data_IF_780380118677
#
_entry.id   IF_780380118677
#
_cell.length_a   1.000
_cell.length_b   1.000
_cell.length_c   1.000
_cell.angle_alpha   90.00
_cell.angle_beta   90.00
_cell.angle_gamma   90.00
#
_symmetry.space_group_name_H-M   'P 1'
#
loop_
_entity.id
_entity.type
_entity.pdbx_description
1 polymer ?
#
# COMPACT_ATOMS: atom_id res chain seq x y z
N UNK A 1 12.60 -12.90 13.80
CA UNK A 1 12.58 -11.48 13.25
C UNK A 1 11.73 -11.82 11.70
N UNK A 2 10.77 -11.63 11.76
CA UNK A 2 10.21 -11.93 9.93
C UNK A 2 10.61 -10.71 9.38
N UNK A 3 11.23 -11.99 8.23
CA UNK A 3 12.08 -10.83 7.09
C UNK A 3 10.84 -10.50 6.03
N UNK A 4 10.67 -8.94 5.90
CA UNK A 4 10.31 -8.46 5.51
C UNK A 4 10.81 -8.57 3.88
N UNK A 5 10.22 -9.19 2.76
CA UNK A 5 10.18 -8.78 1.48
C UNK A 5 11.59 -10.24 1.27
N UNK A 6 11.69 -11.47 2.23
CA UNK A 6 12.46 -12.83 2.20
C UNK A 6 13.13 -13.17 0.84
N UNK A 7 14.37 -13.21 0.70
CA UNK A 7 14.80 -14.07 -0.56
C UNK A 7 14.44 -15.35 -0.52
N UNK A 8 14.03 -15.79 -1.21
CA UNK A 8 13.12 -17.46 -1.32
C UNK A 8 13.91 -18.33 -2.16
N UNK A 9 14.60 -19.84 -2.20
CA UNK A 9 14.76 -20.42 -2.84
C UNK A 9 13.92 -21.14 -3.71
N UNK A 10 14.44 -21.89 -4.97
CA UNK A 10 13.19 -22.86 -5.94
C UNK A 10 14.13 -23.39 -6.57
N UNK A 11 14.21 -25.00 -6.59
CA UNK A 11 14.98 -25.91 -7.25
C UNK A 11 14.14 -25.93 -8.24
N UNK A 12 14.97 -26.38 -9.18
CA UNK A 12 14.64 -26.17 -10.65
C UNK A 12 14.30 -27.77 -11.14
N UNK A 13 13.33 -28.09 -12.19
CA UNK A 13 12.08 -28.87 -12.35
C UNK A 13 11.28 -29.49 -11.27
N UNK A 14 11.14 -28.74 -10.04
CA UNK A 14 10.03 -28.70 -9.29
C UNK A 14 9.41 -27.89 -9.64
N UNK A 15 7.95 -28.12 -9.03
CA UNK A 15 6.73 -27.33 -9.08
C UNK A 15 6.67 -26.67 -7.77
N UNK A 16 6.39 -25.59 -7.83
CA UNK A 16 6.29 -24.60 -5.97
C UNK A 16 4.76 -24.06 -6.14
N UNK A 17 4.14 -24.32 -5.45
CA UNK A 17 2.66 -23.25 -4.99
C UNK A 17 2.92 -22.18 -4.00
N UNK A 18 2.63 -20.83 -4.75
CA UNK A 18 2.68 -19.51 -3.35
C UNK A 18 1.01 -19.37 -3.52
N UNK A 19 0.78 -19.79 -1.77
CA UNK A 19 -0.90 -19.57 -1.25
C UNK A 19 -0.98 -18.07 -1.46
N UNK A 20 -1.72 -17.62 -1.81
CA UNK A 20 -2.81 -15.93 -1.15
C UNK A 20 -4.07 -15.92 -0.31
N UNK A 21 -3.80 -16.30 0.48
CA UNK A 21 -5.11 -16.35 1.37
C UNK A 21 -5.06 -15.40 2.84
N UNK A 22 -4.25 -14.99 2.97
CA UNK A 22 -4.18 -14.35 4.37
C UNK A 22 -5.09 -12.89 4.30
N UNK A 23 -5.56 -12.19 4.94
CA UNK A 23 -5.99 -11.44 4.47
C UNK A 23 -5.25 -9.81 4.11
N UNK A 24 -3.78 -9.81 4.79
CA UNK A 24 -3.13 -9.14 3.88
C UNK A 24 -2.28 -9.40 2.81
N UNK A 25 -2.65 -10.57 1.66
CA UNK A 25 -2.12 -10.67 0.49
C UNK A 25 -3.88 -9.70 -0.48
N UNK A 26 -4.49 -9.18 0.31
CA UNK A 26 -5.93 -8.29 -0.25
C UNK A 26 -5.10 -7.11 -0.90
N UNK A 27 -5.36 -6.56 -2.28
CA UNK A 27 -5.15 -6.16 -3.03
C UNK A 27 -3.27 -6.40 -3.66
N UNK A 28 -2.49 -7.57 -3.48
CA UNK A 28 -1.60 -7.76 -3.79
C UNK A 28 -1.51 -8.56 -4.58
N UNK A 29 -1.65 -8.82 -5.59
CA UNK A 29 -1.73 -10.11 -6.78
C UNK A 29 -0.20 -10.22 -7.26
N UNK A 30 0.10 -12.00 -6.88
CA UNK A 30 1.66 -11.85 -6.77
C UNK A 30 2.34 -12.30 -8.36
N UNK A 31 2.92 -11.62 -9.06
CA UNK A 31 3.69 -11.89 -10.16
C UNK A 31 5.12 -12.84 -9.87
N UNK A 32 5.71 -12.80 -11.06
CA UNK A 32 7.12 -13.81 -11.17
C UNK A 32 7.65 -13.00 -12.33
N UNK A 33 8.96 -11.86 -12.17
CA UNK A 33 9.86 -11.46 -13.12
C UNK A 33 10.98 -11.72 -13.26
N UNK A 34 11.83 -11.74 -14.63
CA UNK A 34 13.44 -12.07 -14.49
C UNK A 34 14.09 -10.92 -13.96
N UNK A 35 13.55 -9.65 -14.85
CA UNK A 35 13.96 -8.62 -13.87
C UNK A 35 13.44 -7.85 -12.96
N UNK A 36 14.20 -6.81 -11.74
CA UNK A 36 13.70 -6.34 -10.63
C UNK A 36 12.56 -5.46 -10.77
N UNK A 37 11.71 -5.54 -9.67
CA UNK A 37 10.90 -3.88 -9.65
C UNK A 37 10.81 -2.76 -9.16
N UNK A 38 11.01 -1.79 -9.75
CA UNK A 38 11.08 -0.49 -8.63
C UNK A 38 11.45 0.96 -9.27
N UNK A 39 12.26 1.10 -10.33
CA UNK A 39 13.17 2.12 -10.76
C UNK A 39 13.13 2.17 -12.27
N UNK A 40 13.04 0.96 -12.85
CA UNK A 40 13.50 0.87 -14.29
C UNK A 40 12.34 0.69 -15.21
N UNK A 41 12.81 1.21 -16.43
CA UNK A 41 11.61 1.25 -17.41
C UNK A 41 11.06 0.14 -18.06
N UNK A 42 11.89 -1.04 -17.16
CA UNK A 42 11.43 -2.22 -18.42
C UNK A 42 11.50 -3.94 -17.82
N UNK A 43 9.82 -3.75 -17.05
CA UNK A 43 9.80 -5.49 -16.32
C UNK A 43 9.50 -6.23 -17.29
N UNK A 44 10.80 -7.71 -16.98
CA UNK A 44 10.20 -8.31 -17.83
C UNK A 44 10.23 -9.54 -17.24
N UNK A 45 8.67 -9.69 -17.42
CA UNK A 45 7.39 -10.64 -17.01
C UNK A 45 8.04 -11.76 -17.33
N UNK A 46 7.55 -13.01 -16.29
CA UNK A 46 7.96 -14.25 -16.70
C UNK A 46 6.70 -14.66 -17.38
N UNK A 47 6.47 -14.93 -18.60
CA UNK A 47 5.17 -15.03 -19.47
C UNK A 47 5.86 -16.22 -20.28
N UNK A 48 4.34 -16.92 -20.93
CA UNK A 48 5.07 -18.28 -21.61
C UNK A 48 5.84 -18.06 -23.06
N UNK A 49 5.99 -16.65 -23.71
CA UNK A 49 6.65 -15.87 -24.65
C UNK A 49 7.56 -15.57 -24.46
N UNK A 50 8.00 -15.52 -23.12
CA UNK A 50 9.39 -14.89 -22.43
C UNK A 50 10.59 -15.64 -21.95
N UNK A 51 11.35 -15.55 -22.58
CA UNK A 51 12.68 -16.06 -21.63
C UNK A 51 13.88 -15.38 -22.00
N UNK A 52 14.48 -15.59 -20.30
CA UNK A 52 15.98 -14.83 -20.42
C UNK A 52 17.25 -16.01 -20.05
N UNK A 53 16.44 -17.63 -20.69
CA UNK A 53 17.54 -18.82 -21.07
C UNK A 53 16.73 -18.90 -21.92
N UNK A 54 17.06 -20.30 -22.37
CA UNK A 54 16.66 -21.01 -23.64
C UNK A 54 15.40 -20.35 -24.47
N UNK A 55 16.01 -19.61 -25.79
CA UNK A 55 15.21 -18.83 -26.47
C UNK A 55 13.99 -19.82 -27.18
N UNK A 56 14.54 -20.81 -27.46
CA UNK A 56 13.31 -21.96 -28.11
C UNK A 56 12.00 -21.72 -27.59
N UNK A 57 11.56 -22.08 -26.68
CA UNK A 57 10.30 -21.63 -26.05
C UNK A 57 9.29 -20.93 -26.27
N UNK A 58 10.01 -19.63 -26.99
CA UNK A 58 9.39 -18.57 -27.19
C UNK A 58 8.32 -18.76 -28.16
N UNK A 59 8.96 -19.33 -29.80
CA UNK A 59 8.27 -19.24 -30.81
C UNK A 59 6.99 -19.98 -30.24
N UNK A 60 6.84 -20.77 -29.33
CA UNK A 60 6.00 -21.95 -29.10
C UNK A 60 5.44 -21.57 -27.72
N UNK A 61 5.07 -20.47 -27.45
CA UNK A 61 4.54 -19.98 -25.84
C UNK A 61 4.93 -21.48 -24.78
N UNK A 62 6.03 -21.77 -24.51
CA UNK A 62 6.15 -22.75 -23.99
C UNK A 62 7.31 -22.41 -22.82
N UNK A 63 7.58 -21.09 -22.77
CA UNK A 63 8.97 -20.47 -21.53
C UNK A 63 8.14 -20.89 -20.03
N UNK A 64 8.58 -21.21 -19.47
CA UNK A 64 8.72 -21.32 -17.82
C UNK A 64 7.63 -19.73 -17.31
N UNK A 65 6.28 -19.94 -16.92
CA UNK A 65 5.61 -19.02 -16.82
C UNK A 65 4.76 -19.54 -15.03
N UNK A 66 4.13 -18.23 -14.43
CA UNK A 66 3.28 -18.72 -13.30
C UNK A 66 1.89 -19.23 -14.17
N UNK A 67 1.34 -20.22 -13.19
CA UNK A 67 -0.43 -20.40 -13.24
C UNK A 67 -1.06 -19.77 -12.43
N UNK A 68 -1.80 -19.28 -12.36
CA UNK A 68 -2.97 -18.35 -11.28
C UNK A 68 -4.15 -19.62 -11.50
N UNK A 69 -4.83 -19.86 -10.07
CA UNK A 69 -5.73 -20.44 -9.83
C UNK A 69 -6.30 -19.71 -8.40
N UNK A 70 -8.02 -19.91 -9.00
CA UNK A 70 -8.96 -19.76 -7.40
C UNK A 70 -9.66 -20.96 -6.88
N UNK A 71 -9.53 -21.63 -6.26
CA UNK A 71 -9.75 -22.67 -5.87
C UNK A 71 -9.43 -23.53 -6.09
N UNK A 72 -7.99 -24.09 -6.28
CA UNK A 72 -7.93 -25.21 -6.68
C UNK A 72 -8.05 -25.29 -8.59
N UNK A 73 -9.12 -24.46 -8.71
CA UNK A 73 -9.25 -24.44 -10.37
C UNK A 73 -8.28 -23.37 -11.21
N UNK A 74 -7.89 -23.63 -11.87
CA UNK A 74 -6.50 -23.22 -13.23
C UNK A 74 -7.57 -22.21 -13.89
N UNK A 75 -7.35 -21.16 -13.74
CA UNK A 75 -7.69 -19.88 -14.31
C UNK A 75 -7.31 -19.40 -16.00
N UNK A 76 -6.27 -20.58 -16.58
CA UNK A 76 -5.85 -20.39 -18.12
C UNK A 76 -5.69 -21.67 -18.59
N UNK A 77 -5.24 -21.68 -19.76
CA UNK A 77 -4.87 -22.46 -20.52
C UNK A 77 -3.24 -23.20 -20.56
N UNK A 78 -2.17 -22.04 -20.42
CA UNK A 78 -0.99 -22.44 -20.48
C UNK A 78 -0.56 -23.58 -19.13
N UNK A 79 0.42 -24.19 -19.95
CA UNK A 79 1.49 -25.01 -18.75
C UNK A 79 2.25 -25.40 -19.08
N UNK A 80 3.35 -25.59 -18.24
CA UNK A 80 4.63 -26.17 -18.55
C UNK A 80 4.76 -27.65 -17.27
N UNK A 81 3.67 -27.92 -16.57
CA UNK A 81 3.70 -29.17 -15.93
C UNK A 81 3.81 -30.18 -16.32
N UNK A 82 5.15 -31.20 -15.96
CA UNK A 82 5.33 -32.84 -17.05
C UNK A 82 3.39 -33.75 -16.85
N UNK A 83 2.95 -33.67 -18.07
CA UNK A 83 2.05 -34.32 -18.41
C UNK A 83 0.65 -33.43 -18.93
N UNK A 84 0.97 -32.48 -18.92
CA UNK A 84 0.19 -31.34 -18.87
C UNK A 84 0.83 -30.00 -19.75
N UNK A 85 1.47 -30.34 -20.41
CA UNK A 85 2.23 -29.25 -20.94
C UNK A 85 1.52 -28.88 -22.30
N UNK A 86 1.13 -27.65 -22.55
CA UNK A 86 0.59 -27.27 -23.93
C UNK A 86 1.59 -26.29 -25.22
N UNK A 87 1.27 -26.22 -26.25
CA UNK A 87 2.04 -25.41 -26.91
C UNK A 87 1.34 -24.44 -27.60
N UNK A 88 1.74 -22.92 -27.88
CA UNK A 88 1.06 -22.38 -28.66
C UNK A 88 -0.25 -21.38 -28.09
N UNK A 89 -0.31 -21.53 -25.95
CA UNK A 89 -0.95 -21.18 -25.33
C UNK A 89 0.01 -20.40 -24.40
N UNK A 90 -0.70 -18.79 -24.52
CA UNK A 90 -0.38 -17.33 -24.16
C UNK A 90 -1.06 -17.29 -22.37
N UNK A 91 -1.98 -17.92 -22.83
CA UNK A 91 -3.09 -17.62 -21.45
C UNK A 91 -2.90 -18.84 -20.12
N UNK A 92 -2.21 -17.64 -18.90
CA UNK A 92 -2.04 -18.52 -17.72
C UNK A 92 -2.61 -18.02 -16.90
N UNK A 93 -3.88 -17.47 -17.08
CA UNK A 93 -4.88 -17.45 -16.13
C UNK A 93 -4.60 -15.84 -15.41
N UNK A 94 -3.99 -15.11 -15.97
CA UNK A 94 -3.48 -13.42 -15.10
C UNK A 94 -4.75 -12.72 -14.96
N UNK A 95 -5.08 -12.68 -16.40
CA UNK A 95 -6.33 -11.34 -17.16
C UNK A 95 -7.42 -12.17 -16.38
N UNK A 96 -7.94 -13.15 -15.50
CA UNK A 96 -9.21 -13.21 -14.55
C UNK A 96 -8.57 -13.27 -13.01
N UNK A 97 -7.73 -13.34 -12.97
CA UNK A 97 -7.10 -13.47 -11.37
C UNK A 97 -6.62 -12.27 -11.32
N UNK A 98 -6.39 -11.45 -11.59
CA UNK A 98 -5.60 -9.96 -11.23
C UNK A 98 -6.93 -8.85 -10.75
N UNK A 99 -7.91 -9.12 -11.66
CA UNK A 99 -8.95 -7.82 -11.49
C UNK A 99 -9.89 -8.04 -10.03
N UNK A 100 -9.95 -9.85 -9.68
CA UNK A 100 -10.61 -10.14 -8.44
C UNK A 100 -10.02 -9.19 -7.41
N UNK A 101 -8.69 -8.83 -7.03
CA UNK A 101 -7.74 -7.97 -6.07
C UNK A 101 -8.04 -6.65 -5.64
N UNK A 102 -8.61 -5.83 -6.89
CA UNK A 102 -9.42 -4.69 -6.62
C UNK A 102 -10.93 -5.09 -6.38
N UNK A 103 -11.68 -5.74 -5.95
CA UNK A 103 -12.64 -5.59 -5.07
C UNK A 103 -12.63 -5.33 -4.08
N UNK A 104 -14.14 -5.33 -3.12
CA UNK A 104 -13.90 -4.59 -1.82
C UNK A 104 -13.16 -6.09 -0.78
N UNK A 105 -12.31 -5.76 0.10
CA UNK A 105 -12.08 -6.80 1.00
C UNK A 105 -12.92 -7.97 1.55
N UNK A 106 -14.14 -7.15 1.53
CA UNK A 106 -15.74 -8.24 1.83
C UNK A 106 -15.42 -9.62 0.61
N UNK A 107 -15.35 -8.95 -0.28
CA UNK A 107 -15.86 -9.70 -1.86
C UNK A 107 -14.37 -10.12 -1.99
N UNK A 108 -13.85 -10.11 -2.21
CA UNK A 108 -12.25 -10.60 -2.38
C UNK A 108 -11.99 -11.36 -1.33
N UNK A 109 -12.31 -11.48 -0.30
CA UNK A 109 -12.62 -12.92 1.02
C UNK A 109 -12.95 -13.67 0.45
N UNK A 110 -14.53 -12.92 -0.01
CA UNK A 110 -15.57 -14.10 -0.11
C UNK A 110 -15.00 -14.78 -1.21
N UNK A 111 -14.17 -14.72 -2.27
CA UNK A 111 -13.50 -15.92 -3.74
C UNK A 111 -12.87 -17.09 -3.00
N UNK A 112 -12.55 -16.69 -2.29
CA UNK A 112 -12.05 -18.28 -1.18
C UNK A 112 -10.13 -18.00 -1.40
N UNK A 113 -10.00 -19.18 -2.02
CA UNK A 113 -8.34 -19.11 -1.83
C UNK A 113 -7.33 -18.81 -3.41
N UNK A 114 -6.83 -18.09 -3.33
CA UNK A 114 -6.08 -18.06 -4.25
C UNK A 114 -4.92 -18.30 -4.01
N UNK A 115 -4.49 -18.96 -5.62
CA UNK A 115 -3.07 -19.26 -5.37
C UNK A 115 -1.99 -19.41 -6.61
N UNK A 116 -0.87 -19.37 -6.95
CA UNK A 116 0.23 -19.08 -8.06
C UNK A 116 1.23 -21.01 -7.58
N UNK A 117 1.00 -21.43 -9.72
CA UNK A 117 1.90 -22.60 -9.45
C UNK A 117 3.07 -22.18 -10.30
N UNK A 118 4.12 -22.35 -10.13
CA UNK A 118 5.54 -21.78 -10.60
C UNK A 118 6.57 -23.49 -10.67
N UNK A 119 7.16 -23.74 -12.15
CA UNK A 119 7.83 -24.58 -12.17
C UNK A 119 8.68 -23.75 -12.93
N UNK A 120 10.31 -23.68 -12.65
CA UNK A 120 11.19 -23.34 -13.43
C UNK A 120 11.94 -24.70 -13.67
N UNK A 121 11.88 -25.10 -15.16
CA UNK A 121 12.54 -26.10 -16.16
C UNK A 121 13.69 -25.62 -17.12
N UNK A 122 14.01 -24.50 -16.89
CA UNK A 122 15.47 -24.08 -18.01
C UNK A 122 16.61 -24.02 -16.75
N UNK A 123 17.06 -25.09 -17.17
CA UNK A 123 18.56 -24.85 -16.62
C UNK A 123 20.02 -23.59 -16.99
N UNK A 124 19.48 -23.23 -18.30
CA UNK A 124 20.33 -22.19 -18.80
C UNK A 124 20.05 -20.72 -18.05
N UNK A 125 18.77 -20.65 -17.65
CA UNK A 125 18.57 -19.21 -16.56
C UNK A 125 20.07 -19.42 -15.90
N UNK A 126 20.38 -18.50 -15.95
CA UNK A 126 22.05 -17.86 -14.51
C UNK A 126 21.71 -16.94 -14.08
N UNK A 127 19.97 -15.88 -14.22
CA UNK A 127 19.96 -15.20 -13.17
C UNK A 127 19.11 -15.33 -12.19
N UNK A 128 19.02 -14.68 -11.38
CA UNK A 128 17.82 -14.75 -10.15
C UNK A 128 16.76 -13.77 -10.66
N UNK A 129 15.32 -14.76 -10.05
CA UNK A 129 14.28 -14.21 -10.64
C UNK A 129 13.58 -13.34 -8.92
N UNK A 130 12.60 -12.74 -9.68
CA UNK A 130 11.59 -11.66 -8.81
C UNK A 130 10.36 -12.30 -8.80
N UNK A 131 9.70 -12.36 -7.10
CA UNK A 131 8.37 -12.25 -7.04
C UNK A 131 7.93 -10.81 -6.41
N UNK A 132 7.04 -10.11 -7.27
CA UNK A 132 6.21 -8.72 -7.17
C UNK A 132 5.37 -8.99 -6.85
N UNK A 133 4.21 -7.53 -6.54
CA UNK A 133 2.87 -7.09 -6.38
C UNK A 133 2.60 -6.57 -7.88
N UNK A 134 1.91 -7.51 -8.62
CA UNK A 134 1.30 -6.48 -9.93
C UNK A 134 0.61 -4.86 -9.57
N UNK A 135 -0.15 -4.50 -8.48
CA UNK A 135 -0.82 -3.24 -7.96
C UNK A 135 0.33 -2.31 -7.35
N UNK A 136 1.21 -2.61 -6.31
CA UNK A 136 2.05 -1.91 -5.94
C UNK A 136 3.74 -2.36 -6.37
N UNK A 137 3.83 -0.62 -6.49
CA UNK A 137 5.07 -0.80 -6.13
C UNK A 137 6.08 -1.05 -4.89
N UNK A 138 7.97 -1.49 -4.93
CA UNK A 138 8.47 -1.78 -4.12
C UNK A 138 7.80 -3.04 -3.04
N UNK A 139 6.90 -3.58 -3.64
CA UNK A 139 6.58 -4.96 -2.70
C UNK A 139 6.52 -6.52 -3.60
N UNK A 140 8.12 -6.97 -3.09
CA UNK A 140 8.39 -7.59 -3.43
C UNK A 140 9.64 -8.30 -3.41
N UNK A 141 10.56 -9.31 -3.63
CA UNK A 141 11.79 -10.12 -3.24
C UNK A 141 12.20 -11.60 -4.21
N UNK A 142 13.13 -11.73 -3.89
CA UNK A 142 14.23 -12.12 -4.63
C UNK A 142 14.12 -14.31 -4.59
N UNK A 143 14.15 -14.42 -5.59
CA UNK A 143 13.97 -15.99 -6.00
C UNK A 143 15.30 -16.30 -6.73
N UNK A 144 16.14 -16.93 -5.60
CA UNK A 144 17.29 -17.90 -6.28
C UNK A 144 16.97 -19.11 -6.59
N UNK A 145 17.57 -19.24 -7.87
CA UNK A 145 17.50 -20.91 -8.39
C UNK A 145 18.85 -21.78 -7.57
N UNK A 146 18.24 -23.42 -7.45
CA UNK A 146 19.14 -24.02 -6.96
C UNK A 146 19.16 -24.94 -7.94
N UNK A 147 19.64 -25.98 -7.91
CA UNK A 147 20.04 -27.34 -8.63
C UNK A 147 21.14 -28.14 -7.65
N UNK A 148 20.46 -29.41 -7.32
CA UNK A 148 20.81 -30.31 -6.26
C UNK A 148 21.03 -29.80 -5.28
N UNK A 149 20.40 -29.02 -4.76
CA UNK A 149 20.19 -28.23 -3.54
C UNK A 149 21.15 -27.03 -3.17
N UNK A 150 21.83 -26.69 -4.45
CA UNK A 150 23.02 -25.96 -4.89
C UNK A 150 22.49 -24.68 -5.75
N UNK A 151 22.77 -23.22 -4.26
CA UNK A 151 22.43 -22.16 -5.81
C UNK A 151 22.90 -21.89 -6.90
N UNK A 152 22.31 -21.46 -7.67
CA UNK A 152 23.01 -21.28 -9.33
C UNK A 152 23.76 -20.33 -9.52
N UNK A 153 23.43 -18.92 -9.04
CA UNK A 153 23.57 -17.83 -8.52
C UNK A 153 24.36 -17.18 -7.08
N UNK A 154 25.21 -16.98 -7.12
CA UNK A 154 26.01 -16.92 -5.42
C UNK A 154 25.38 -14.93 -5.11
N UNK A 155 25.48 -14.68 -6.15
CA UNK A 155 25.84 -13.05 -6.37
C UNK A 155 23.76 -12.88 -6.74
N UNK A 156 23.72 -11.45 -5.74
CA UNK A 156 22.42 -10.94 -5.90
C UNK A 156 22.49 -10.21 -7.03
N UNK A 157 21.72 -10.83 -8.30
CA UNK A 157 22.00 -10.42 -10.07
C UNK A 157 21.14 -11.00 -10.53
N UNK A 158 20.22 -9.85 -11.66
CA UNK A 158 20.55 -8.54 -11.24
C UNK A 158 20.02 -7.76 -9.82
N UNK A 159 20.43 -6.62 -10.16
CA UNK A 159 20.26 -5.82 -8.59
C UNK A 159 19.24 -5.96 -8.85
N UNK A 160 18.60 -5.23 -6.93
CA UNK A 160 17.31 -4.72 -6.62
C UNK A 160 17.16 -3.88 -7.46
N UNK A 161 17.74 -2.80 -7.61
CA UNK A 161 17.06 -1.59 -7.55
C UNK A 161 17.22 -0.14 -6.85
N UNK A 162 16.69 -0.85 -5.40
CA UNK A 162 16.30 -0.44 -4.27
C UNK A 162 16.60 -0.69 -3.13
N UNK A 163 16.97 -0.11 -1.89
CA UNK A 163 16.77 -0.92 -0.79
C UNK A 163 15.66 -0.52 -0.04
N UNK A 164 15.15 -2.09 0.81
CA UNK A 164 14.46 -1.86 1.42
C UNK A 164 13.79 -1.10 2.42
N UNK A 165 12.94 -0.41 3.33
CA UNK A 165 12.81 0.29 3.89
C UNK A 165 12.93 0.36 5.55
N UNK A 166 13.84 0.91 6.11
CA UNK A 166 13.90 0.48 7.34
C UNK A 166 13.04 1.35 8.95
N UNK A 167 12.01 0.58 9.55
CA UNK A 167 11.57 1.34 10.34
C UNK A 167 12.62 2.24 11.54
N UNK A 168 11.79 2.71 11.66
CA UNK A 168 12.61 3.53 13.28
C UNK A 168 12.05 2.80 14.51
N UNK A 169 12.39 2.66 15.52
CA UNK A 169 11.62 1.95 16.70
C UNK A 169 10.27 2.68 17.13
N UNK A 170 10.33 4.28 16.61
CA UNK A 170 9.30 4.59 16.88
C UNK A 170 8.05 4.12 15.95
N UNK A 171 8.02 3.52 14.95
CA UNK A 171 7.21 3.14 13.80
C UNK A 171 7.34 1.92 13.91
N UNK A 172 7.99 1.32 14.36
CA UNK A 172 7.85 -0.15 14.53
C UNK A 172 6.83 0.05 15.70
N UNK A 173 6.93 0.63 16.75
CA UNK A 173 5.68 0.81 18.10
C UNK A 173 4.53 0.91 18.06
N UNK A 174 4.57 2.06 16.67
CA UNK A 174 3.28 2.70 16.30
C UNK A 174 2.80 1.53 15.22
N UNK A 175 3.01 0.80 14.30
CA UNK A 175 3.18 0.02 12.88
C UNK A 175 3.02 1.23 11.95
N UNK A 176 3.54 2.11 12.13
CA UNK A 176 3.62 2.78 10.93
C UNK A 176 4.53 3.16 10.20
N UNK A 177 4.80 4.17 9.19
CA UNK A 177 6.09 4.34 8.61
C UNK A 177 6.32 5.68 8.80
N UNK A 178 7.83 6.05 8.60
CA UNK A 178 8.16 7.84 8.27
C UNK A 178 7.75 8.60 9.47
N UNK A 179 7.76 8.33 10.68
CA UNK A 179 6.43 9.32 12.01
C UNK A 179 8.14 9.32 12.79
N UNK A 180 8.72 9.38 12.96
CA UNK A 180 10.22 9.35 13.91
C UNK A 180 10.39 11.11 13.77
N UNK A 181 10.64 11.64 12.88
CA UNK A 181 10.85 13.33 12.99
C UNK A 181 9.54 14.16 13.16
N UNK A 182 8.51 13.44 13.37
CA UNK A 182 7.31 14.07 13.64
C UNK A 182 6.93 13.86 15.15
N UNK A 183 7.39 13.08 15.67
CA UNK A 183 7.22 12.93 17.49
C UNK A 183 7.18 14.28 17.74
N UNK A 184 6.29 15.02 18.79
CA UNK A 184 5.93 15.93 19.72
C UNK A 184 6.98 16.09 21.12
N UNK A 185 7.67 17.30 21.04
CA UNK A 185 7.58 18.35 20.57
C UNK A 185 7.92 18.71 18.85
N UNK A 186 7.61 18.78 18.44
CA UNK A 186 8.51 19.57 16.75
C UNK A 186 7.21 21.01 16.61
N UNK A 187 8.06 22.23 16.12
CA UNK A 187 8.22 23.36 16.21
C UNK A 187 7.10 23.24 14.96
N UNK A 188 7.01 22.60 13.70
CA UNK A 188 6.30 23.11 12.84
C UNK A 188 4.75 22.70 13.16
N UNK A 189 4.30 21.97 14.53
CA UNK A 189 3.17 21.47 14.59
C UNK A 189 2.52 22.03 16.02
N UNK A 190 1.38 22.31 16.72
CA UNK A 190 0.85 22.59 17.97
C UNK A 190 1.81 21.47 18.74
N UNK A 191 1.69 21.79 19.84
CA UNK A 191 1.82 21.03 21.19
C UNK A 191 1.16 19.30 21.02
N UNK A 192 -0.27 19.54 20.48
CA UNK A 192 -1.06 18.66 20.74
C UNK A 192 -1.67 18.19 19.79
N UNK A 193 -2.22 17.56 19.15
CA UNK A 193 -3.59 16.71 18.16
C UNK A 193 -4.67 16.03 18.86
N UNK A 194 -4.41 15.51 19.70
CA UNK A 194 -5.35 14.52 20.92
C UNK A 194 -5.57 15.30 22.31
N UNK A 195 -6.55 15.77 22.55
CA UNK A 195 -6.50 16.60 23.82
C UNK A 195 -7.26 15.32 25.05
N UNK A 196 -6.71 15.51 26.45
CA UNK A 196 -7.33 14.91 27.44
C UNK A 196 -6.73 13.33 27.57
N UNK A 197 -5.29 13.32 27.21
CA UNK A 197 -4.98 11.93 27.32
C UNK A 197 -4.66 11.46 28.87
N UNK A 198 -3.73 12.06 29.57
CA UNK A 198 -4.36 12.03 30.64
C UNK A 198 -4.91 11.54 31.60
N UNK A 199 -6.36 11.23 31.31
CA UNK A 199 -7.44 10.51 31.59
C UNK A 199 -7.48 9.09 30.95
N UNK A 200 -6.60 8.93 29.30
CA UNK A 200 -6.74 7.36 29.23
C UNK A 200 -6.34 6.49 29.63
N UNK A 201 -6.38 5.12 29.01
CA UNK A 201 -5.76 4.04 29.56
C UNK A 201 -4.26 3.96 28.98
N UNK A 202 -2.87 3.57 29.21
CA UNK A 202 -1.69 3.60 28.96
C UNK A 202 -1.32 3.39 27.47
N UNK A 203 -2.27 2.20 27.29
CA UNK A 203 -2.43 2.05 25.76
C UNK A 203 -2.80 2.90 24.96
N UNK A 204 -3.77 3.40 25.58
CA UNK A 204 -4.67 4.81 24.54
C UNK A 204 -4.14 6.18 24.45
N UNK A 205 -3.24 6.57 25.28
CA UNK A 205 -2.41 7.02 25.41
C UNK A 205 -0.95 6.62 24.74
N UNK A 206 -0.91 5.64 24.39
CA UNK A 206 0.69 5.03 23.57
C UNK A 206 0.21 5.33 21.89
N UNK A 207 -1.50 4.82 22.10
CA UNK A 207 -1.66 4.95 20.60
C UNK A 207 -2.06 6.53 20.56
N UNK A 208 -2.57 7.46 21.16
CA UNK A 208 -2.45 8.78 21.24
C UNK A 208 -1.16 9.58 20.66
N UNK A 209 -0.18 9.33 21.19
CA UNK A 209 1.29 9.58 20.76
C UNK A 209 1.62 9.01 19.34
N UNK A 210 0.79 7.99 18.71
CA UNK A 210 1.28 7.87 17.36
C UNK A 210 0.14 8.93 16.85
N UNK A 211 -0.61 9.26 17.00
CA UNK A 211 -1.69 10.25 16.58
C UNK A 211 -1.14 11.67 16.52
N UNK A 212 -0.74 11.74 17.27
CA UNK A 212 -0.27 13.28 17.69
C UNK A 212 1.05 13.17 16.17
N UNK A 213 1.99 11.96 16.44
CA UNK A 213 3.25 12.39 14.73
C UNK A 213 2.35 12.05 13.82
N UNK A 214 1.67 11.15 13.64
CA UNK A 214 0.81 11.75 12.38
C UNK A 214 0.56 12.41 12.02
N UNK A 215 -0.69 13.35 12.72
CA UNK A 215 -0.87 14.71 12.40
C UNK A 215 0.02 15.40 12.17
N UNK A 216 0.97 15.34 13.04
CA UNK A 216 2.32 16.09 12.71
C UNK A 216 3.31 15.96 11.33
N UNK A 217 3.30 14.68 10.47
CA UNK A 217 3.51 14.77 9.27
C UNK A 217 2.76 15.04 8.55
N UNK A 218 1.59 14.91 8.76
CA UNK A 218 0.00 15.42 7.63
C UNK A 218 0.38 17.22 7.53
N UNK A 219 0.21 18.00 8.88
CA UNK A 219 0.37 19.10 8.56
C UNK A 219 1.68 19.76 8.29
N UNK A 220 2.75 19.11 8.72
CA UNK A 220 3.99 19.38 7.61
C UNK A 220 4.17 19.12 6.38
N UNK A 221 3.79 18.11 6.42
CA UNK A 221 3.41 17.57 4.65
C UNK A 221 2.75 18.75 3.87
N UNK A 222 1.50 18.74 4.14
CA UNK A 222 0.46 19.69 3.75
C UNK A 222 0.70 20.57 3.38
N UNK A 223 1.68 21.72 4.66
CA UNK A 223 2.38 22.88 4.35
C UNK A 223 2.72 22.96 3.34
N UNK A 224 2.36 23.41 1.66
CA UNK A 224 3.22 23.51 0.85
C UNK A 224 3.42 25.16 0.54
N UNK A 225 4.67 25.00 -0.37
CA UNK A 225 4.32 26.71 -1.01
C UNK A 225 3.59 26.98 -2.17
N UNK A 226 3.61 27.72 -2.85
CA UNK A 226 2.85 27.82 -4.36
C UNK A 226 3.80 28.26 -5.34
N UNK A 227 5.22 28.53 -4.70
CA UNK A 227 5.88 28.96 -5.52
C UNK A 227 6.32 27.52 -6.58
N UNK A 228 6.57 26.56 -6.26
CA UNK A 228 7.16 25.68 -7.29
C UNK A 228 5.87 24.77 -7.24
N UNK A 229 4.48 24.63 -7.05
CA UNK A 229 3.88 24.29 -7.40
C UNK A 229 3.51 25.17 -8.88
N UNK A 230 3.64 24.05 -10.29
CA UNK A 230 3.31 25.14 -11.50
C UNK A 230 1.89 25.24 -11.81
N UNK A 231 1.14 24.59 -11.47
CA UNK A 231 -0.28 24.56 -11.34
C UNK A 231 -1.50 24.20 -10.33
N UNK A 232 -2.79 24.25 -10.35
CA UNK A 232 -3.62 23.70 -9.42
C UNK A 232 -3.28 21.95 -9.25
N UNK A 233 -3.03 21.30 -10.25
CA UNK A 233 -2.81 20.03 -9.95
C UNK A 233 -1.53 19.70 -9.09
N UNK A 234 -0.23 20.02 -9.61
CA UNK A 234 0.80 20.05 -8.71
C UNK A 234 0.84 20.34 -7.38
N UNK A 235 -0.07 21.82 -6.96
CA UNK A 235 -0.42 22.07 -5.40
C UNK A 235 -0.91 20.88 -5.23
N UNK A 236 -2.25 20.26 -6.02
CA UNK A 236 -3.03 19.37 -4.90
C UNK A 236 -2.16 18.10 -5.04
N UNK A 237 -1.54 17.51 -5.81
CA UNK A 237 -0.44 16.12 -5.54
C UNK A 237 0.64 16.28 -4.33
N UNK A 238 0.78 17.88 -4.38
CA UNK A 238 1.88 17.61 -3.40
C UNK A 238 1.64 18.02 -1.65
N UNK A 239 0.11 18.31 -1.50
CA UNK A 239 -0.92 18.23 -0.53
C UNK A 239 -1.28 16.71 -0.30
N UNK A 240 -2.05 15.53 -1.37
CA UNK A 240 -2.87 14.71 -1.53
C UNK A 240 -2.22 13.63 -1.16
N UNK A 241 -0.88 13.76 -1.64
CA UNK A 241 0.63 12.40 -1.07
C UNK A 241 0.56 12.40 0.64
N UNK A 242 0.71 13.23 1.58
CA UNK A 242 1.07 13.67 2.73
C UNK A 242 0.34 12.99 3.51
N UNK A 243 -1.43 13.92 3.06
CA UNK A 243 -2.64 13.71 3.52
C UNK A 243 -2.83 11.86 3.33
N UNK A 244 -2.86 11.26 2.08
CA UNK A 244 -2.78 9.93 2.17
C UNK A 244 -1.77 8.99 3.10
N UNK A 245 -0.89 9.65 3.05
CA UNK A 245 0.28 8.97 3.80
C UNK A 245 -0.07 8.72 5.38
N UNK A 246 -1.22 9.65 5.50
CA UNK A 246 -1.15 9.92 6.94
C UNK A 246 -2.28 9.04 7.38
N UNK A 247 -3.28 8.79 6.52
CA UNK A 247 -4.72 7.94 6.44
C UNK A 247 -4.23 6.89 6.79
N UNK A 248 -3.07 6.38 5.37
CA UNK A 248 -2.43 4.81 5.53
C UNK A 248 -1.82 4.63 7.13
N UNK A 249 -0.77 6.02 7.81
CA UNK A 249 -0.69 5.38 8.91
C UNK A 249 -1.44 5.36 9.90
N UNK A 250 -2.73 5.70 10.49
CA UNK A 250 -3.68 6.16 10.85
C UNK A 250 -4.06 4.38 10.72
N UNK A 251 -4.84 3.89 9.87
CA UNK A 251 -5.03 2.74 9.47
C UNK A 251 -4.34 1.31 9.68
N UNK A 252 -2.89 1.84 9.47
CA UNK A 252 -2.24 0.63 10.44
C UNK A 252 -1.87 0.37 11.51
N UNK A 253 -1.76 1.78 11.71
CA UNK A 253 -2.29 1.92 13.59
C UNK A 253 -2.76 0.98 14.46
N UNK A 254 -4.38 1.65 14.07
CA UNK A 254 -5.20 0.57 14.43
C UNK A 254 -5.08 -1.07 14.04
N UNK A 255 -4.88 -0.92 13.02
CA UNK A 255 -4.40 -2.55 12.81
C UNK A 255 -3.51 -3.30 14.29
N UNK A 256 -2.56 -2.46 13.96
CA UNK A 256 -1.29 -3.21 15.01
C UNK A 256 -2.11 -3.34 16.20
N UNK A 257 -3.14 -2.58 16.86
CA UNK A 257 -3.68 -2.78 18.28
C UNK A 257 -3.93 -4.03 18.24
N UNK A 258 -4.23 -4.40 17.43
CA UNK A 258 -5.04 -5.70 17.08
C UNK A 258 -6.51 -5.85 17.97
N UNK A 259 -7.49 -4.84 18.01
CA UNK A 259 -8.36 -4.62 18.82
C UNK A 259 -9.75 -4.89 18.55
N UNK A 260 -9.79 -4.64 16.68
CA UNK A 260 -10.94 -5.38 16.09
C UNK A 260 -10.89 -6.83 16.44
N UNK A 261 -11.77 -7.34 16.52
CA UNK A 261 -12.27 -8.89 16.83
C UNK A 261 -12.62 -9.46 15.25
N UNK A 262 -12.44 -9.45 14.28
CA UNK A 262 -12.79 -9.75 13.39
C UNK A 262 -11.96 -11.18 12.81
N UNK A 263 -12.89 -12.87 12.33
CA UNK A 263 -12.44 -13.94 12.18
C UNK A 263 -12.74 -13.79 10.46
N UNK A 264 -13.41 -12.81 9.59
CA UNK A 264 -13.77 -12.91 8.57
C UNK A 264 -14.46 -12.21 7.64
N UNK A 265 -13.82 -11.44 7.02
CA UNK A 265 -13.73 -10.16 6.34
C UNK A 265 -15.32 -9.62 5.22
N UNK A 266 -15.72 -11.40 5.24
CA UNK A 266 -16.71 -11.50 4.28
C UNK A 266 -17.98 -10.82 4.99
N UNK A 267 -17.58 -11.21 6.42
CA UNK A 267 -19.00 -10.47 7.48
C UNK A 267 -19.25 -9.59 7.72
N UNK A 268 -20.06 -8.79 6.60
CA UNK A 268 -20.49 -7.05 6.53
C UNK A 268 -21.49 -6.95 8.00
N UNK A 269 -22.22 -7.73 8.77
CA UNK A 269 -23.13 -7.58 9.58
C UNK A 269 -22.07 -7.48 11.02
N UNK A 270 -20.33 -7.56 10.87
CA UNK A 270 -20.20 -7.23 12.24
C UNK A 270 -19.21 -6.27 12.13
N UNK A 271 -19.46 -4.92 13.28
CA UNK A 271 -19.03 -3.72 12.93
C UNK A 271 -17.43 -3.94 12.91
N UNK A 272 -16.86 -4.53 13.44
CA UNK A 272 -15.56 -4.80 13.85
C UNK A 272 -14.59 -5.45 12.13
N UNK A 273 -14.99 -6.01 11.32
CA UNK A 273 -15.11 -6.65 10.18
C UNK A 273 -15.43 -5.66 9.29
N UNK A 274 -16.51 -4.54 9.62
CA UNK A 274 -16.63 -3.58 8.20
C UNK A 274 -15.94 -3.07 9.09
N UNK A 275 -15.09 -2.35 10.18
CA UNK A 275 -14.16 -1.72 10.08
C UNK A 275 -13.02 -1.96 9.86
N UNK A 276 -12.25 -2.66 9.81
CA UNK A 276 -11.17 -3.85 9.71
C UNK A 276 -11.07 -4.07 8.04
N UNK A 277 -12.04 -3.98 7.19
CA UNK A 277 -12.14 -3.89 5.87
C UNK A 277 -11.73 -2.72 5.35
N UNK A 278 -12.28 -1.55 5.93
CA UNK A 278 -12.48 -0.25 5.55
C UNK A 278 -10.42 -0.16 6.20
N UNK A 279 -10.16 -0.01 6.86
CA UNK A 279 -8.68 -0.25 7.40
C UNK A 279 -8.04 -1.04 6.34
N UNK A 280 -7.63 -1.97 6.10
CA UNK A 280 -7.39 -2.79 4.82
C UNK A 280 -7.47 -1.90 3.60
N UNK A 281 -8.59 -1.36 2.99
CA UNK A 281 -8.93 -0.77 1.82
C UNK A 281 -8.45 0.84 1.99
N UNK A 282 -8.36 1.26 2.84
CA UNK A 282 -7.34 2.48 3.66
C UNK A 282 -5.81 2.16 2.92
N UNK A 283 -4.81 1.46 3.55
CA UNK A 283 -3.54 0.99 3.48
C UNK A 283 -3.43 0.89 1.74
N UNK A 284 -4.36 -0.07 1.38
CA UNK A 284 -3.84 -0.61 -0.18
C UNK A 284 -4.30 0.37 -1.07
N UNK A 285 -5.70 0.63 -1.18
CA UNK A 285 -5.85 1.60 -2.27
C UNK A 285 -5.18 3.32 -2.70
N UNK A 286 -4.89 4.13 -0.92
CA UNK A 286 -4.70 4.93 -0.85
C UNK A 286 -3.01 5.35 -1.39
N UNK A 287 -2.11 3.62 -0.86
CA UNK A 287 -1.05 3.33 -1.11
C UNK A 287 -0.80 3.21 -2.75
N UNK A 288 -1.54 2.70 -3.44
CA UNK A 288 -1.74 2.98 -5.33
C UNK A 288 -1.82 4.41 -5.48
N UNK A 289 -3.05 4.71 -4.88
CA UNK A 289 -2.90 6.38 -5.56
C UNK A 289 -1.83 7.68 -4.87
N UNK A 290 -1.15 6.86 -3.87
CA UNK A 290 0.53 8.02 -3.85
C UNK A 290 1.00 7.64 -4.96
N UNK A 291 1.18 6.33 -5.47
CA UNK A 291 2.12 5.94 -6.69
C UNK A 291 1.87 6.79 -7.85
N UNK A 292 0.41 6.48 -7.98
CA UNK A 292 0.14 7.07 -9.43
C UNK A 292 0.02 8.79 -9.37
N UNK A 293 0.20 9.51 -7.89
CA UNK A 293 0.14 10.41 -7.45
C UNK A 293 1.76 10.73 -7.94
N UNK A 294 3.04 9.88 -7.40
CA UNK A 294 4.13 10.01 -7.85
C UNK A 294 4.27 9.93 -9.46
N UNK A 295 3.92 9.00 -9.94
CA UNK A 295 4.52 9.33 -11.44
C UNK A 295 3.58 10.48 -12.14
N UNK A 296 2.46 10.95 -11.78
CA UNK A 296 1.95 12.31 -12.22
C UNK A 296 3.01 13.13 -11.59
N UNK A 297 3.39 13.42 -10.76
CA UNK A 297 4.49 13.91 -10.37
C UNK A 297 5.76 13.88 -11.49
N UNK A 298 6.40 13.08 -11.66
CA UNK A 298 7.43 12.47 -12.51
C UNK A 298 7.68 13.30 -13.78
N UNK A 299 5.80 12.75 -14.18
CA UNK A 299 5.69 13.00 -16.07
C UNK A 299 5.75 14.67 -16.10
N UNK A 300 5.59 14.93 -14.96
CA UNK A 300 5.92 16.22 -14.87
C UNK A 300 6.79 17.39 -14.38
N UNK A 301 7.85 16.84 -14.30
CA UNK A 301 9.20 16.83 -13.94
C UNK A 301 8.63 17.94 -12.44
N UNK A 302 7.97 18.10 -11.83
CA UNK A 302 7.65 18.86 -10.57
C UNK A 302 8.65 18.93 -9.67
N UNK A 303 9.20 19.38 -8.44
CA UNK A 303 10.26 19.12 -7.46
C UNK A 303 9.48 17.84 -6.48
N UNK A 304 10.19 17.25 -5.98
CA UNK A 304 9.63 16.09 -5.35
C UNK A 304 8.80 16.42 -3.74
N UNK A 305 9.36 17.81 -3.81
CA UNK A 305 9.13 18.66 -2.18
C UNK A 305 8.64 19.47 -2.85
N UNK A 306 7.69 20.37 -2.33
CA UNK A 306 7.26 21.84 -1.76
C UNK A 306 6.77 22.57 -0.59
N UNK A 307 7.43 21.40 -0.04
CA UNK A 307 7.18 21.98 1.76
C UNK A 307 7.03 23.68 1.91
N UNK A 308 6.44 23.80 2.81
CA UNK A 308 6.78 25.37 3.41
C UNK A 308 7.10 25.33 5.12
N UNK A 309 8.12 25.40 5.39
CA UNK A 309 8.05 25.25 6.77
C UNK A 309 7.27 26.77 7.39
N UNK A 310 5.97 26.67 8.50
CA UNK A 310 5.62 27.31 8.86
C UNK A 310 5.53 27.18 10.31
N UNK A 311 6.45 27.89 11.27
CA UNK A 311 6.72 27.57 12.86
C UNK A 311 5.41 27.69 13.33
N UNK A 312 4.75 27.06 14.73
CA UNK A 312 3.55 27.34 14.91
C UNK A 312 4.03 27.75 17.14
N UNK A 313 3.70 29.10 16.86
CA UNK A 313 3.44 29.92 17.89
C UNK A 313 2.90 29.34 19.09
N UNK A 314 2.34 29.13 20.60
CA UNK A 314 1.69 28.61 21.59
C UNK A 314 1.61 30.13 21.61
N UNK A 315 0.30 30.70 21.53
CA UNK A 315 0.32 31.84 22.01
C UNK A 315 -0.50 31.57 23.64
N UNK A 316 0.03 32.01 24.81
CA UNK A 316 -0.79 31.93 26.38
C UNK A 316 -2.29 32.22 26.15
N UNK A 317 -2.89 30.99 27.17
CA UNK A 317 -4.16 31.19 27.13
C UNK A 317 -4.76 32.92 27.41
N UNK A 318 -6.27 32.99 26.81
CA UNK A 318 -6.42 34.48 26.98
C UNK A 318 -6.77 34.17 28.62
N UNK A 319 -6.46 35.01 28.91
CA UNK A 319 -6.43 35.46 30.48
C UNK A 319 -7.87 35.76 30.59
N UNK A 320 -8.69 35.12 31.54
CA UNK A 320 -9.90 35.62 31.64
C UNK A 320 -10.26 36.46 32.29
N UNK A 321 -10.54 37.77 31.63
CA UNK A 321 -11.17 38.98 32.03
C UNK A 321 -12.48 38.59 32.48
N UNK A 322 -12.89 38.28 34.05
CA UNK A 322 -14.11 38.53 34.42
C UNK A 322 -14.14 39.79 34.50
N UNK A 323 -14.73 40.42 33.46
CA UNK A 323 -15.30 41.82 33.57
C UNK A 323 -16.96 41.64 34.02
N UNK A 324 -16.89 41.73 35.07
CA UNK A 324 -18.30 41.90 35.90
C UNK A 324 -19.10 43.03 34.95
N UNK A 325 -19.67 43.12 33.85
CA UNK A 325 -20.77 44.01 33.27
C UNK A 325 -21.84 43.99 33.92
N UNK A 326 -22.11 44.64 34.99
CA UNK A 326 -23.55 45.03 35.52
C UNK A 326 -24.15 45.75 34.65
N UNK A 327 -25.48 45.33 34.21
CA UNK A 327 -26.20 45.73 33.64
C UNK A 327 -26.69 46.87 33.20
N UNK A 328 -26.74 46.38 31.67
CA UNK A 328 -27.53 47.67 30.46
C UNK A 328 -27.73 47.67 29.24
N UNK A 329 -28.92 47.43 28.33
CA UNK A 329 -28.88 47.40 27.16
C UNK A 329 -28.86 46.44 25.90
N UNK A 330 -30.14 46.09 25.17
CA UNK A 330 -30.39 45.03 24.15
C UNK A 330 -29.02 45.62 23.14
N UNK A 331 -28.92 44.22 22.53
CA UNK A 331 -28.61 44.42 21.27
C UNK A 331 -28.24 42.49 20.54
N UNK A 332 -29.72 42.36 20.40
CA UNK A 332 -29.51 40.92 19.72
C UNK A 332 -29.07 40.51 18.79
N UNK A 333 -28.43 39.91 18.38
CA UNK A 333 -27.57 39.63 17.49
C UNK A 333 -27.75 38.79 16.09
N UNK A 334 -28.59 38.92 15.68
CA UNK A 334 -28.82 38.01 14.29
C UNK A 334 -27.64 37.34 13.72
N UNK A 335 -27.41 35.91 13.90
CA UNK A 335 -27.09 35.02 13.17
C UNK A 335 -27.82 34.91 11.92
N UNK A 336 -27.16 35.49 10.58
CA UNK A 336 -27.64 34.90 9.07
C UNK A 336 -27.27 33.90 8.28
N UNK A 337 -28.23 32.94 8.57
CA UNK A 337 -27.78 31.53 7.53
C UNK A 337 -27.95 31.97 6.14
N UNK A 338 -27.26 31.52 5.79
CA UNK A 338 -26.96 31.32 3.89
C UNK A 338 -25.99 30.70 3.28
N UNK A 339 -26.63 29.69 2.61
CA UNK A 339 -27.93 29.16 1.80
C UNK A 339 -27.61 28.12 1.44
N UNK A 340 -28.57 26.96 1.42
CA UNK A 340 -29.41 25.69 0.92
C UNK A 340 -28.62 25.52 -0.38
N UNK A 341 -28.57 24.52 -0.60
CA UNK A 341 -28.15 24.28 -2.31
C UNK A 341 -29.34 23.04 -2.25
N UNK A 342 -30.22 23.27 -2.65
CA UNK A 342 -31.46 22.40 -3.34
C UNK A 342 -30.97 21.40 -3.92
N UNK A 343 -31.39 19.89 -3.52
CA UNK A 343 -30.87 18.56 -4.21
C UNK A 343 -32.60 18.47 -4.87
N UNK A 344 -32.90 18.85 -5.74
CA UNK A 344 -34.11 18.67 -6.32
C UNK A 344 -34.53 17.07 -7.17
N UNK A 345 -34.86 16.15 -6.17
CA UNK A 345 -34.85 14.75 -6.79
C UNK A 345 -36.47 15.02 -7.76
N UNK A 346 -36.43 14.86 -8.61
CA UNK A 346 -37.86 14.33 -9.44
C UNK A 346 -38.15 13.16 -9.53
N UNK A 347 -39.15 12.48 -8.62
CA UNK A 347 -40.09 11.16 -9.20
C UNK A 347 -41.00 11.50 -10.36
N UNK A 348 -40.96 11.00 -11.28
CA UNK A 348 -41.98 10.82 -12.49
C UNK A 348 -42.17 9.23 -12.19
N UNK A 349 -43.49 9.26 -12.14
CA UNK A 349 -44.47 8.23 -11.96
C UNK A 349 -44.45 7.64 -13.35
#
# INVERSE_FOLDING_TARGET
MDLWNPTIAMEIGETYTFVQKDRTNYYHPIGIAYSPYGDQEVKIEAEPGISVGNQECIANHTCPAPMYYLNDEYLGKYSNIPGNETTGEDDFGLDVYEPLFMRSPAEWTSHGTFSIQLRIDDDSIKSDLFYFCHIHEFMGGRIKLTKNGKVLNELDTPDLGYEYDTLSEFDKECGTWGLGDFELPNPLCPERFVCNTDEASPELQQFSHCIDAMNCHMMAGMTTGVKKALDEAALFVHQMIPHHQNAVNMAKALLKTNKLHCEDLSNEDEPDCVLESILFDIVNTQNMQIQVMYDFWASKRLPEQDNCDVYVETLPEPSVFFESATSGGNNVAVYGWGTVLFLLVTFLR
#
